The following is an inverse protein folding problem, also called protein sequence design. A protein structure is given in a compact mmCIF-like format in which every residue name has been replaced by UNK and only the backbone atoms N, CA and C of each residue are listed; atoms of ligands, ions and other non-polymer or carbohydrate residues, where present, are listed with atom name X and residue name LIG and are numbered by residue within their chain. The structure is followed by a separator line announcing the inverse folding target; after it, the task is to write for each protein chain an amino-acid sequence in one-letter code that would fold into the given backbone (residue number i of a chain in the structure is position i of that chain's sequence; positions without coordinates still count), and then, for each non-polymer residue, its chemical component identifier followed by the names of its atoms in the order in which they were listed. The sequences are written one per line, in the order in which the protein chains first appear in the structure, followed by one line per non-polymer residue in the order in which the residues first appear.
data_IF_584349179262
#
_entry.id   IF_584349179262
#
_cell.length_a   1.000
_cell.length_b   1.000
_cell.length_c   1.000
_cell.angle_alpha   90.00
_cell.angle_beta   90.00
_cell.angle_gamma   90.00
#
_symmetry.space_group_name_H-M   'P 1'
#
loop_
_entity.id
_entity.type
_entity.pdbx_description
1 polymer ?
#
# COMPACT_ATOMS: atom_id res chain seq x y z
N UNK A 1 -22.30 -11.58 -4.72
CA UNK A 1 -21.31 -11.97 -4.19
C UNK A 1 -20.17 -11.43 -4.20
N UNK A 2 -20.11 -11.55 -2.81
CA UNK A 2 -19.11 -10.63 -2.14
C UNK A 2 -17.74 -11.02 -2.15
N UNK A 3 -17.11 -10.16 -2.22
CA UNK A 3 -15.37 -10.34 -2.91
C UNK A 3 -14.80 -11.02 -1.70
N UNK A 4 -13.62 -12.08 -2.17
CA UNK A 4 -13.11 -12.22 -1.24
C UNK A 4 -12.06 -11.68 -0.40
N UNK A 5 -12.10 -10.41 -0.65
CA UNK A 5 -11.48 -9.34 0.26
C UNK A 5 -11.33 -9.41 2.04
N UNK A 6 -12.71 -9.98 2.11
CA UNK A 6 -13.04 -9.80 3.62
C UNK A 6 -11.88 -11.10 4.51
N UNK A 7 -11.78 -11.98 3.80
CA UNK A 7 -10.04 -12.91 4.43
C UNK A 7 -9.52 -12.65 5.36
N UNK A 8 -9.12 -11.80 4.21
CA UNK A 8 -7.46 -10.77 5.15
C UNK A 8 -8.08 -9.81 6.26
N UNK A 9 -9.54 -8.87 6.38
CA UNK A 9 -9.53 -8.06 7.05
C UNK A 9 -9.97 -8.54 8.56
N UNK A 10 -10.44 -9.88 8.63
CA UNK A 10 -10.87 -10.48 9.96
C UNK A 10 -9.92 -10.91 10.91
N UNK A 11 -8.36 -10.49 10.68
CA UNK A 11 -7.63 -11.44 11.50
C UNK A 11 -6.65 -9.94 12.55
N UNK A 12 -7.53 -9.23 12.58
CA UNK A 12 -7.08 -7.59 12.96
C UNK A 12 -7.95 -7.20 14.66
N UNK A 13 -7.49 -7.65 15.36
CA UNK A 13 -7.81 -6.85 16.82
C UNK A 13 -6.81 -5.94 17.32
N UNK A 14 -7.20 -4.74 18.30
CA UNK A 14 -6.09 -3.88 18.08
C UNK A 14 -4.57 -4.76 18.80
N UNK A 15 -4.82 -5.72 19.77
CA UNK A 15 -3.41 -6.61 19.91
C UNK A 15 -2.91 -7.03 19.16
N UNK A 16 -3.50 -7.61 18.14
CA UNK A 16 -2.59 -8.57 16.88
C UNK A 16 -2.13 -7.21 15.94
N UNK A 17 -2.71 -5.79 16.35
CA UNK A 17 -1.86 -5.18 15.05
C UNK A 17 -0.72 -4.71 15.58
N UNK A 18 -0.52 -4.57 17.06
CA UNK A 18 0.69 -4.31 17.57
C UNK A 18 1.33 -5.19 17.40
N UNK A 19 0.80 -6.62 17.48
CA UNK A 19 2.30 -7.40 17.90
C UNK A 19 2.62 -7.35 16.13
N UNK A 20 1.54 -7.59 15.10
CA UNK A 20 1.88 -7.01 14.01
C UNK A 20 3.33 -6.30 13.65
N UNK A 21 3.24 -5.33 14.27
CA UNK A 21 3.86 -4.54 13.67
C UNK A 21 5.54 -4.76 14.00
N UNK A 22 5.55 -5.43 15.20
CA UNK A 22 7.30 -6.23 15.73
C UNK A 22 7.57 -6.89 15.22
N UNK A 23 6.53 -8.25 14.39
CA UNK A 23 6.89 -9.00 13.55
C UNK A 23 7.08 -8.71 12.09
N UNK A 24 5.89 -8.40 11.65
CA UNK A 24 6.16 -7.83 10.13
C UNK A 24 7.17 -6.68 10.07
N UNK A 25 7.04 -5.46 10.23
CA UNK A 25 7.65 -4.55 10.64
C UNK A 25 8.96 -4.65 10.57
N UNK A 26 9.42 -4.98 11.92
CA UNK A 26 10.59 -5.55 12.44
C UNK A 26 11.62 -6.51 12.17
N UNK A 27 11.18 -7.78 12.57
CA UNK A 27 11.41 -8.86 12.34
C UNK A 27 11.49 -9.55 10.66
N UNK A 28 9.98 -9.71 9.74
CA UNK A 28 10.05 -10.12 8.88
C UNK A 28 10.84 -9.10 7.58
N UNK A 29 10.53 -7.68 8.05
CA UNK A 29 10.81 -7.07 6.79
C UNK A 29 12.79 -6.95 6.71
N UNK A 30 13.12 -7.14 8.19
CA UNK A 30 15.10 -7.25 8.10
C UNK A 30 15.49 -8.45 7.80
N UNK A 31 14.95 -9.32 8.01
CA UNK A 31 15.04 -10.77 8.15
C UNK A 31 14.79 -11.64 6.78
N UNK A 32 13.32 -11.48 6.32
CA UNK A 32 12.82 -12.28 5.73
C UNK A 32 13.05 -11.57 4.03
N UNK A 33 12.40 -10.03 4.04
CA UNK A 33 12.45 -9.90 2.93
C UNK A 33 13.51 -8.66 2.43
N UNK A 34 14.79 -8.83 3.66
CA UNK A 34 15.88 -7.86 3.32
C UNK A 34 15.83 -6.53 3.50
N UNK A 35 14.51 -5.58 3.63
CA UNK A 35 14.35 -4.33 3.37
C UNK A 35 13.86 -3.94 4.53
N UNK A 36 15.32 -3.24 5.38
CA UNK A 36 14.66 -2.71 6.78
C UNK A 36 14.01 -1.84 6.67
N UNK A 37 12.70 -1.48 7.81
CA UNK A 37 11.85 -0.50 7.68
C UNK A 37 12.15 0.85 8.22
N UNK A 38 12.95 0.85 9.03
CA UNK A 38 13.99 2.28 9.53
C UNK A 38 14.90 2.99 8.79
N UNK A 39 15.58 2.14 7.91
CA UNK A 39 16.11 2.52 7.32
C UNK A 39 16.17 2.41 5.84
N UNK A 40 14.99 2.36 5.07
CA UNK A 40 14.72 1.47 3.88
C UNK A 40 13.56 2.28 3.61
N UNK A 41 12.26 2.06 4.38
CA UNK A 41 11.03 2.06 3.74
C UNK A 41 10.24 3.30 4.55
N UNK A 42 10.76 3.64 5.73
CA UNK A 42 10.34 4.79 6.63
C UNK A 42 10.94 6.16 6.09
N UNK A 43 12.17 6.45 5.39
CA UNK A 43 12.66 7.62 4.80
C UNK A 43 11.82 7.65 3.22
N UNK A 44 11.77 6.21 2.85
CA UNK A 44 11.21 6.65 1.25
C UNK A 44 9.86 7.08 1.65
N UNK A 45 9.03 7.03 2.78
CA UNK A 45 7.67 7.13 2.93
C UNK A 45 7.81 8.82 3.36
N UNK A 46 8.46 9.24 4.01
CA UNK A 46 9.19 10.68 4.59
C UNK A 46 9.15 11.19 2.87
N UNK A 47 9.91 10.99 1.97
CA UNK A 47 10.41 11.55 0.71
C UNK A 47 9.38 12.05 0.18
N UNK A 48 8.24 10.86 -0.07
CA UNK A 48 7.02 11.52 -0.91
C UNK A 48 5.31 11.78 -0.53
N UNK A 49 5.97 11.91 1.09
CA UNK A 49 4.46 12.31 1.65
C UNK A 49 3.85 13.85 1.55
N UNK A 50 2.88 13.93 0.96
CA UNK A 50 2.66 15.76 0.75
C UNK A 50 1.70 16.31 1.85
N UNK A 51 1.13 17.49 1.51
CA UNK A 51 0.33 17.95 2.60
C UNK A 51 -1.11 17.49 2.34
N UNK A 52 -1.76 17.14 1.39
CA UNK A 52 -3.26 16.58 1.25
C UNK A 52 -2.76 14.98 1.06
N UNK A 53 -3.06 14.38 1.90
CA UNK A 53 -2.21 12.42 1.64
C UNK A 53 -3.39 11.66 2.29
N UNK A 54 -3.37 10.30 1.15
CA UNK A 54 -4.54 9.69 1.16
C UNK A 54 -3.29 8.54 1.55
N UNK A 55 -3.68 7.63 2.69
CA UNK A 55 -3.09 6.57 2.87
C UNK A 55 -4.47 5.27 2.71
N UNK A 56 -3.94 4.42 1.93
CA UNK A 56 -4.85 3.43 1.25
C UNK A 56 -3.61 2.02 1.49
N UNK A 57 -4.94 1.74 2.65
CA UNK A 57 -4.27 0.07 3.04
C UNK A 57 -3.89 0.21 4.58
N UNK A 58 -4.64 1.27 4.53
CA UNK A 58 -3.82 1.83 6.53
C UNK A 58 -3.18 0.98 7.87
N UNK A 59 -3.63 -0.10 7.90
CA UNK A 59 -3.47 -1.40 8.44
C UNK A 59 -3.03 -0.59 9.89
N UNK A 60 -2.16 -0.80 11.15
CA UNK A 60 -1.98 0.17 11.97
C UNK A 60 -1.74 1.58 12.02
N UNK A 61 -1.04 2.23 10.49
CA UNK A 61 -0.91 3.63 10.76
C UNK A 61 0.72 3.64 11.01
N UNK A 62 1.48 2.92 11.33
CA UNK A 62 2.90 2.85 11.61
C UNK A 62 3.50 3.90 10.81
N UNK A 63 3.73 4.12 9.66
CA UNK A 63 4.35 4.76 8.66
C UNK A 63 3.92 6.43 8.89
N UNK A 64 2.63 6.74 9.21
CA UNK A 64 2.25 7.48 9.29
C UNK A 64 2.32 8.67 10.52
N UNK A 65 2.48 7.36 11.60
CA UNK A 65 2.26 7.89 13.01
C UNK A 65 4.07 8.11 13.55
N UNK A 66 5.22 7.53 12.58
CA UNK A 66 6.76 7.68 12.67
C UNK A 66 7.08 8.60 11.34
N UNK A 67 6.36 8.92 10.51
CA UNK A 67 6.83 10.02 9.48
C UNK A 67 7.22 11.35 9.93
N UNK A 68 6.61 11.68 11.13
CA UNK A 68 7.20 13.19 11.88
C UNK A 68 6.67 13.94 10.78
N UNK A 69 5.48 13.75 10.31
CA UNK A 69 4.62 14.81 9.42
C UNK A 69 4.21 16.10 10.04
N UNK A 70 4.27 17.44 8.74
CA UNK A 70 4.06 18.43 9.32
C UNK A 70 2.39 18.64 9.86
N UNK A 71 2.62 19.78 10.75
CA UNK A 71 1.26 20.00 11.41
C UNK A 71 0.27 20.25 10.61
N UNK A 72 0.36 21.11 9.24
CA UNK A 72 -0.75 21.29 8.15
C UNK A 72 -0.62 20.39 7.46
N UNK A 73 -0.44 18.87 7.31
CA UNK A 73 -0.62 17.73 6.99
C UNK A 73 -2.14 17.30 6.87
N UNK A 74 -3.17 17.09 5.94
CA UNK A 74 -4.36 16.82 5.78
C UNK A 74 -4.37 15.20 5.77
N UNK A 75 -4.43 14.26 6.91
CA UNK A 75 -4.18 13.39 6.29
C UNK A 75 -5.83 12.76 6.60
N UNK A 76 -6.10 11.95 4.98
CA UNK A 76 -7.26 11.25 4.56
C UNK A 76 -6.88 9.47 4.81
N UNK A 77 -7.42 8.28 5.56
CA UNK A 77 -7.08 7.18 5.70
C UNK A 77 -8.19 5.87 5.06
N UNK A 78 -7.97 5.31 4.56
CA UNK A 78 -8.59 4.63 3.50
C UNK A 78 -8.46 3.00 3.71
N UNK A 79 -9.24 2.32 3.95
CA UNK A 79 -9.20 0.59 4.27
C UNK A 79 -10.63 0.04 4.15
N UNK A 80 -10.70 -1.12 3.60
CA UNK A 80 -12.07 -2.12 4.03
C UNK A 80 -11.92 -2.23 5.19
N UNK A 81 -11.09 -2.57 6.09
CA UNK A 81 -11.58 -2.70 7.46
C UNK A 81 -11.95 -1.70 8.67
N UNK A 82 -12.80 -1.27 9.21
CA UNK A 82 -13.14 -0.53 10.25
C UNK A 82 -12.39 -0.82 11.50
N UNK A 83 -12.07 -1.60 11.47
CA UNK A 83 -10.40 -2.01 12.71
C UNK A 83 -9.52 -1.28 12.39
N UNK A 84 -9.13 -1.18 11.58
CA UNK A 84 -7.61 -0.89 10.63
C UNK A 84 -7.64 0.59 10.99
N UNK A 85 -8.66 1.40 10.04
CA UNK A 85 -9.17 2.78 10.40
C UNK A 85 -8.97 3.39 11.63
N UNK A 86 -9.99 2.36 12.85
CA UNK A 86 -10.20 2.67 13.95
C UNK A 86 -8.58 2.89 14.82
N UNK A 87 -7.73 1.81 14.46
CA UNK A 87 -6.03 1.81 15.20
C UNK A 87 -5.58 2.41 14.52
N UNK A 88 -5.58 3.14 13.20
CA UNK A 88 -4.51 3.84 12.74
C UNK A 88 -4.90 5.20 12.71
N UNK A 89 -6.18 5.62 13.18
CA UNK A 89 -6.56 7.28 13.36
C UNK A 89 -6.09 7.25 14.99
N UNK A 90 -6.18 6.04 15.44
CA UNK A 90 -5.75 6.42 17.46
C UNK A 90 -4.30 6.60 16.94
N UNK A 91 -3.83 5.88 16.69
CA UNK A 91 -1.83 5.99 16.37
C UNK A 91 -1.51 7.39 15.97
N UNK A 92 -2.31 8.08 14.99
CA UNK A 92 -1.58 9.09 14.37
C UNK A 92 -2.15 10.39 15.43
N UNK A 93 -2.91 10.57 16.41
CA UNK A 93 -3.45 11.53 17.66
C UNK A 93 -3.61 12.63 16.99
N UNK A 94 -4.08 12.37 15.80
CA UNK A 94 -4.69 13.98 15.00
C UNK A 94 -6.02 13.95 14.40
N UNK A 95 -6.62 14.88 13.98
CA UNK A 95 -7.62 14.81 12.96
C UNK A 95 -6.98 14.23 11.64
N UNK A 96 -8.10 12.97 11.13
CA UNK A 96 -7.94 12.26 10.07
C UNK A 96 -9.79 12.28 9.61
N UNK A 97 -8.92 12.21 8.03
CA UNK A 97 -10.50 11.95 7.83
C UNK A 97 -10.80 10.06 7.49
N UNK A 98 -11.69 9.40 7.50
CA UNK A 98 -12.07 8.10 7.15
C UNK A 98 -12.96 7.36 5.98
N UNK A 99 -12.21 6.66 5.33
CA UNK A 99 -12.86 5.84 4.13
C UNK A 99 -13.27 4.73 4.30
N UNK A 100 -14.27 3.94 4.22
CA UNK A 100 -14.38 2.68 4.46
C UNK A 100 -14.40 2.41 3.25
N UNK A 101 -13.77 1.45 2.08
CA UNK A 101 -14.03 1.68 0.92
C UNK A 101 -12.67 -0.15 0.30
N UNK A 102 -13.50 -0.59 -0.40
CA UNK A 102 -12.61 -1.07 -0.99
C UNK A 102 -12.01 -0.53 -2.46
N UNK A 103 -10.73 -0.72 -2.26
CA UNK A 103 -9.52 0.11 -3.25
C UNK A 103 -9.54 -0.22 -4.71
N UNK A 104 -10.31 -1.88 -4.65
CA UNK A 104 -10.31 -2.36 -6.14
C UNK A 104 -11.78 -1.74 -7.09
N UNK A 105 -12.19 -1.50 -5.87
CA UNK A 105 -13.57 -0.72 -6.56
C UNK A 105 -13.41 1.05 -7.01
N UNK A 106 -14.75 1.20 -8.09
CA UNK A 106 -14.32 2.94 -8.18
C UNK A 106 -14.56 3.70 -6.59
N UNK A 107 -13.56 4.52 -6.99
CA UNK A 107 -13.27 5.52 -5.61
C UNK A 107 -13.86 6.83 -6.10
N UNK A 108 -14.99 7.92 -5.71
CA UNK A 108 -15.62 9.13 -6.01
C UNK A 108 -14.20 10.03 -6.34
N UNK A 109 -13.93 10.82 -7.43
CA UNK A 109 -13.43 11.78 -7.80
C UNK A 109 -13.62 12.76 -6.82
N UNK A 110 -14.43 13.03 -5.93
CA UNK A 110 -15.06 13.81 -5.36
C UNK A 110 -13.91 14.11 -3.93
N UNK A 111 -13.39 12.84 -3.46
CA UNK A 111 -13.08 12.37 -2.44
C UNK A 111 -11.11 13.39 -2.12
N UNK A 112 -10.80 13.46 -3.78
CA UNK A 112 -9.24 14.52 -4.07
C UNK A 112 -10.11 15.62 -4.13
N UNK A 113 -8.45 16.37 -4.61
CA UNK A 113 -7.52 15.95 -5.23
C UNK A 113 -6.74 15.78 -3.95
N UNK A 114 -5.51 14.65 -3.93
CA UNK A 114 -4.40 14.56 -2.86
C UNK A 114 -2.68 14.45 -3.50
N UNK A 115 -2.39 15.54 -3.07
CA UNK A 115 -1.25 15.45 -3.34
C UNK A 115 0.14 14.47 -3.55
N UNK A 116 -0.34 13.66 -2.43
CA UNK A 116 0.31 11.74 -2.49
C UNK A 116 -0.89 10.74 -2.00
N UNK A 117 -0.45 9.83 -2.61
CA UNK A 117 -1.39 8.53 -2.41
C UNK A 117 -0.41 7.44 -1.82
N UNK A 118 -0.41 7.17 -0.55
CA UNK A 118 0.46 5.87 -0.49
C UNK A 118 -0.06 4.62 -0.05
N UNK A 119 0.86 3.32 -0.88
CA UNK A 119 0.41 1.87 -0.89
C UNK A 119 1.00 1.40 -0.28
N UNK A 120 1.59 1.05 1.28
CA UNK A 120 2.76 0.59 1.95
C UNK A 120 2.11 -0.97 2.36
N UNK A 121 2.47 -1.53 1.50
CA UNK A 121 2.15 -3.57 2.01
C UNK A 121 0.80 -3.93 1.69
N UNK A 122 0.05 -3.10 0.95
CA UNK A 122 -1.29 -3.90 0.60
C UNK A 122 -1.08 -4.36 -0.87
N UNK A 123 -0.78 -4.15 -1.91
CA UNK A 123 -0.44 -5.15 -3.06
C UNK A 123 -0.87 -6.36 -2.63
N UNK A 124 0.41 -7.21 -2.17
CA UNK A 124 0.74 -8.36 -1.82
C UNK A 124 -0.36 -9.23 -1.04
N UNK A 125 -1.24 -8.52 -0.47
CA UNK A 125 -2.44 -8.65 0.04
C UNK A 125 -3.74 -8.80 -0.67
N UNK A 126 -3.73 -8.14 -1.41
CA UNK A 126 -4.84 -8.12 -2.97
C UNK A 126 -5.03 -9.55 -3.59
N UNK A 127 -5.96 -9.99 -4.18
CA UNK A 127 -6.41 -10.98 -4.37
C UNK A 127 -6.07 -10.87 -6.25
N UNK A 128 -5.35 -12.13 -6.83
CA UNK A 128 -5.15 -12.36 -8.58
C UNK A 128 -3.59 -12.02 -8.32
N UNK A 129 -3.69 -11.69 -9.77
CA UNK A 129 -2.06 -11.30 -10.81
C UNK A 129 -1.91 -9.98 -10.57
N UNK A 130 -0.86 -9.28 -10.39
CA UNK A 130 -0.64 -8.02 -10.59
C UNK A 130 -1.58 -6.78 -11.53
N UNK A 131 -2.24 -7.66 -12.93
CA UNK A 131 -2.44 -7.27 -13.63
C UNK A 131 -4.23 -7.04 -13.03
N UNK A 132 -4.76 -8.15 -12.33
CA UNK A 132 -6.06 -7.84 -11.46
C UNK A 132 -5.53 -6.74 -10.47
N UNK A 133 -4.60 -6.56 -10.25
CA UNK A 133 -4.34 -5.41 -8.82
C UNK A 133 -4.03 -4.08 -9.28
N UNK A 134 -3.34 -4.03 -10.78
CA UNK A 134 -3.01 -2.40 -11.06
C UNK A 134 -4.44 -1.95 -11.41
N UNK A 135 -5.72 -2.63 -11.12
CA UNK A 135 -6.92 -1.67 -11.28
C UNK A 135 -7.05 -0.47 -10.07
N UNK A 136 -6.28 -0.57 -9.14
CA UNK A 136 -5.76 -0.02 -8.01
C UNK A 136 -5.43 1.31 -8.64
N UNK A 137 -4.48 1.51 -9.26
CA UNK A 137 -4.19 2.09 -10.34
C UNK A 137 -4.55 2.95 -10.67
N UNK A 138 -6.01 2.73 -11.37
CA UNK A 138 -7.11 3.30 -12.32
C UNK A 138 -8.22 3.99 -11.47
N UNK A 139 -8.02 3.20 -10.34
CA UNK A 139 -9.10 3.63 -9.21
C UNK A 139 -8.37 5.47 -8.06
N UNK A 140 -7.01 5.19 -8.06
CA UNK A 140 -6.23 6.24 -7.59
C UNK A 140 -6.13 7.28 -8.60
N UNK A 141 -5.83 7.11 -10.28
CA UNK A 141 -5.45 8.31 -10.58
C UNK A 141 -6.32 9.28 -10.35
N UNK A 142 -7.44 9.09 -10.92
CA UNK A 142 -8.80 10.34 -10.59
C UNK A 142 -8.65 11.15 -9.57
N UNK A 143 -8.18 10.54 -8.58
CA UNK A 143 -7.86 11.41 -7.21
C UNK A 143 -6.76 12.09 -6.98
N UNK A 144 -6.01 12.00 -7.93
CA UNK A 144 -4.09 12.38 -7.92
C UNK A 144 -4.34 13.55 -7.94
N UNK A 145 -4.21 14.86 -7.08
CA UNK A 145 -3.85 15.92 -7.95
C UNK A 145 -3.05 16.27 -9.00
N UNK A 146 -2.54 17.35 -9.89
CA UNK A 146 -1.67 17.88 -10.67
C UNK A 146 -0.13 18.09 -9.74
N UNK A 147 0.83 17.09 -10.67
CA UNK A 147 2.03 17.40 -9.81
C UNK A 147 2.04 16.58 -8.22
N UNK A 148 1.15 15.03 -8.32
CA UNK A 148 0.81 14.52 -7.03
C UNK A 148 1.57 13.22 -7.36
N UNK A 149 1.82 12.29 -6.22
CA UNK A 149 2.04 11.39 -6.33
C UNK A 149 1.60 9.82 -5.85
N UNK A 150 1.43 9.01 -6.47
CA UNK A 150 1.24 7.39 -6.54
C UNK A 150 2.39 6.92 -5.65
N UNK A 151 2.34 6.60 -4.61
CA UNK A 151 4.17 5.96 -4.10
C UNK A 151 3.37 4.43 -2.83
N UNK A 152 4.45 3.69 -3.47
CA UNK A 152 4.27 2.61 -1.81
C UNK A 152 5.28 1.54 -1.70
N UNK A 153 5.41 0.88 -1.19
CA UNK A 153 6.30 -0.53 -1.23
C UNK A 153 5.14 -1.80 -1.67
N UNK A 154 5.43 -3.12 -1.87
CA UNK A 154 5.39 -4.73 -2.20
C UNK A 154 6.07 -5.48 -1.94
N UNK A 155 6.00 -6.71 -1.10
CA UNK A 155 6.86 -8.04 -1.22
C UNK A 155 6.67 -8.52 -2.78
N UNK A 156 7.73 -8.75 -3.35
CA UNK A 156 7.53 -9.68 -4.97
C UNK A 156 7.57 -11.10 -4.61
N UNK A 157 6.83 -11.71 -5.32
CA UNK A 157 6.49 -13.43 -5.45
C UNK A 157 7.72 -14.04 -5.15
N UNK A 158 8.72 -14.10 -6.37
CA UNK A 158 9.71 -14.99 -6.82
C UNK A 158 10.36 -15.56 -5.68
N UNK A 159 9.80 -16.50 -5.09
CA UNK A 159 10.12 -17.29 -4.03
C UNK A 159 11.35 -18.03 -3.85
N UNK A 160 12.07 -18.21 -5.34
CA UNK A 160 13.44 -19.01 -5.82
C UNK A 160 14.33 -18.53 -5.10
N UNK A 161 13.95 -16.95 -5.37
CA UNK A 161 15.36 -15.88 -4.78
C UNK A 161 15.45 -15.86 -3.44
N UNK A 162 14.18 -15.86 -2.51
CA UNK A 162 13.87 -15.65 -0.88
C UNK A 162 14.94 -16.89 -0.54
N UNK A 163 15.94 -16.35 0.87
CA UNK A 163 16.21 -16.90 2.07
C UNK A 163 15.60 -17.90 2.54
N UNK A 164 15.51 -19.11 2.92
CA UNK A 164 14.80 -19.86 3.69
C UNK A 164 14.04 -19.44 4.66
N UNK A 165 14.22 -18.50 5.42
CA UNK A 165 13.54 -18.20 6.24
C UNK A 165 12.02 -17.14 5.41
N UNK A 166 12.20 -16.60 4.87
CA UNK A 166 11.54 -15.72 3.69
C UNK A 166 10.29 -16.90 2.73
N UNK A 167 10.85 -17.70 2.11
CA UNK A 167 10.73 -18.94 1.58
C UNK A 167 9.19 -19.53 2.42
N UNK A 168 9.88 -19.93 3.85
CA UNK A 168 8.74 -20.27 4.62
C UNK A 168 7.30 -19.47 4.80
N UNK A 169 8.03 -17.88 5.23
CA UNK A 169 6.84 -17.17 4.94
C UNK A 169 6.46 -16.77 4.41
N UNK A 170 6.68 -17.09 3.04
CA UNK A 170 5.81 -16.99 1.54
C UNK A 170 4.66 -18.03 1.24
N UNK A 171 5.39 -19.27 1.61
CA UNK A 171 4.52 -20.31 1.42
C UNK A 171 3.50 -20.20 2.61
N UNK A 172 3.58 -20.00 3.95
CA UNK A 172 2.97 -19.78 4.70
C UNK A 172 1.74 -19.04 4.11
N UNK A 173 1.86 -17.83 4.28
CA UNK A 173 1.13 -16.52 3.80
C UNK A 173 0.40 -16.53 2.47
N UNK A 174 0.80 -17.32 1.47
CA UNK A 174 -0.04 -17.71 0.27
C UNK A 174 -1.14 -18.75 0.88
N UNK A 175 -0.60 -20.34 1.70
CA UNK A 175 -1.61 -21.39 1.61
C UNK A 175 -2.68 -20.54 2.52
N UNK A 176 -2.27 -19.49 3.32
CA UNK A 176 -3.54 -19.43 4.09
C UNK A 176 -4.18 -17.55 3.72
N UNK A 177 -3.80 -17.94 2.59
CA UNK A 177 -4.56 -16.69 1.74
C UNK A 177 -4.24 -14.98 2.39
N UNK A 178 -3.48 -14.52 3.15
CA UNK A 178 -2.73 -13.85 3.79
C UNK A 178 -2.17 -12.99 2.61
N UNK A 179 -1.71 -13.57 1.76
CA UNK A 179 -1.11 -13.22 0.66
C UNK A 179 -1.40 -13.62 -0.78
N UNK A 180 -1.83 -12.69 -1.78
CA UNK A 180 -1.47 -13.00 -3.12
C UNK A 180 -0.84 -12.71 -4.28
N UNK A 181 0.81 -12.63 -3.72
CA UNK A 181 1.45 -12.07 -4.69
C UNK A 181 2.48 -13.33 -5.24
N UNK A 182 2.04 -14.91 -5.09
CA UNK A 182 3.21 -15.53 -5.51
C UNK A 182 3.49 -15.29 -6.93
N UNK A 183 3.18 -14.67 -7.80
CA UNK A 183 3.20 -14.81 -9.26
C UNK A 183 3.65 -12.93 -9.69
N UNK A 184 4.03 -12.28 -8.65
CA UNK A 184 4.41 -11.13 -8.68
C UNK A 184 5.23 -10.45 -8.45
N UNK A 185 5.91 -10.22 -9.92
CA UNK A 185 7.44 -9.56 -10.61
C UNK A 185 7.35 -8.20 -10.46
N UNK A 186 8.71 -7.69 -10.28
CA UNK A 186 8.83 -6.31 -10.40
C UNK A 186 8.79 -5.74 -11.75
N UNK A 187 8.62 -6.17 -12.77
CA UNK A 187 8.28 -6.34 -14.30
C UNK A 187 7.28 -6.08 -14.12
N UNK A 188 5.87 -6.77 -13.94
CA UNK A 188 4.68 -6.71 -14.09
C UNK A 188 4.09 -5.62 -13.35
N UNK A 189 4.56 -5.49 -12.03
CA UNK A 189 4.50 -4.12 -11.17
C UNK A 189 4.79 -2.84 -12.31
N UNK A 190 6.02 -2.79 -12.59
CA UNK A 190 6.53 -1.61 -13.89
C UNK A 190 5.58 -1.78 -15.33
N UNK A 191 5.12 -2.94 -15.28
CA UNK A 191 3.93 -3.11 -16.53
C UNK A 191 2.50 -2.29 -16.40
N UNK A 192 2.23 -2.04 -15.10
CA UNK A 192 1.27 -2.10 -14.51
C UNK A 192 0.72 -0.70 -14.27
N UNK A 193 2.07 -0.11 -13.54
CA UNK A 193 2.41 1.44 -13.39
C UNK A 193 2.52 2.01 -14.91
N UNK A 194 3.21 1.92 -15.62
CA UNK A 194 3.06 2.10 -16.80
C UNK A 194 2.04 2.60 -17.63
N UNK A 195 0.98 1.76 -17.68
CA UNK A 195 -0.52 1.74 -17.81
C UNK A 195 -1.11 3.47 -17.70
N UNK A 196 -0.60 3.09 -16.14
CA UNK A 196 -1.56 4.96 -15.82
C UNK A 196 -1.00 6.05 -15.80
N UNK A 197 0.60 5.59 -15.74
CA UNK A 197 1.08 7.06 -15.32
C UNK A 197 2.21 6.96 -16.37
N UNK A 198 2.74 8.39 -16.17
CA UNK A 198 3.79 8.56 -17.41
C UNK A 198 4.95 8.49 -17.12
N UNK A 199 5.40 8.80 -15.47
CA UNK A 199 6.48 8.93 -14.84
C UNK A 199 6.78 8.14 -13.60
N UNK A 200 7.18 6.76 -13.98
CA UNK A 200 7.18 5.76 -13.16
C UNK A 200 9.07 5.30 -12.80
N UNK A 201 9.14 5.31 -11.16
CA UNK A 201 10.25 5.02 -10.94
C UNK A 201 10.13 3.95 -9.81
N UNK A 202 11.18 2.69 -10.18
CA UNK A 202 10.81 1.45 -9.39
C UNK A 202 12.66 1.32 -9.18
N UNK A 203 12.71 0.80 -7.34
CA UNK A 203 13.93 0.29 -7.26
C UNK A 203 13.24 -0.61 -6.17
N UNK A 204 14.18 -2.39 -6.41
CA UNK A 204 13.97 -3.36 -5.39
C UNK A 204 15.21 -3.42 -4.54
N UNK A 205 14.69 -3.61 -3.10
CA UNK A 205 15.41 -3.69 -1.95
C UNK A 205 14.87 -5.28 -1.33
N UNK A 206 16.00 -5.90 -1.38
CA UNK A 206 15.84 -7.03 -1.07
C UNK A 206 14.45 -7.82 -1.60
N UNK A 207 13.84 -8.09 -1.23
CA UNK A 207 12.54 -8.39 -2.04
C UNK A 207 10.91 -7.85 -2.27
N UNK A 208 11.39 -6.58 -1.52
CA UNK A 208 10.18 -5.29 -1.64
C UNK A 208 10.98 -4.24 -2.76
N UNK A 209 9.92 -4.21 -3.94
CA UNK A 209 9.82 -3.13 -4.86
C UNK A 209 8.75 -2.29 -4.10
N UNK A 210 9.97 -1.31 -4.25
CA UNK A 210 9.53 0.51 -3.97
C UNK A 210 9.03 1.18 -5.21
N UNK A 211 7.94 1.48 -5.17
CA UNK A 211 7.74 2.34 -5.98
C UNK A 211 7.16 3.98 -5.81
N UNK A 212 7.22 5.07 -7.44
CA UNK A 212 6.71 6.27 -7.16
C UNK A 212 6.62 6.20 -9.02
N UNK A 213 5.08 6.56 -8.52
CA UNK A 213 4.43 7.09 -10.14
C UNK A 213 3.89 8.46 -10.14
N UNK A 214 4.15 9.27 -11.32
CA UNK A 214 3.70 10.56 -10.94
C UNK A 214 2.34 10.80 -12.73
N UNK A 215 2.05 12.13 -12.84
CA UNK A 215 1.61 12.30 -14.53
C UNK A 215 0.48 11.54 -15.31
N UNK A 216 -0.58 10.77 -14.65
CA UNK A 216 -1.65 9.98 -14.41
C UNK A 216 -1.85 10.54 -16.20
N UNK A 217 -1.90 8.92 -16.93
CA UNK A 217 -2.77 9.10 -18.12
C UNK A 217 -4.20 9.93 -18.52
N UNK A 218 -4.13 10.62 -19.35
CA UNK A 218 -5.63 11.35 -19.52
C UNK A 218 -6.88 10.62 -20.00
N UNK A 219 -6.25 9.40 -20.25
CA UNK A 219 -7.59 8.30 -20.43
C UNK A 219 -7.85 8.28 -19.14
N UNK A 220 -6.98 7.83 -18.11
CA UNK A 220 -7.39 7.35 -16.32
C UNK A 220 -7.94 8.46 -15.70
N UNK A 221 -8.02 9.92 -16.18
CA UNK A 221 -8.15 11.10 -15.55
C UNK A 221 -10.01 10.96 -16.20
N UNK A 222 -10.65 10.49 -16.91
CA UNK A 222 -11.37 10.83 -17.75
C UNK A 222 -12.47 9.84 -17.27
N UNK A 223 -12.05 8.66 -16.60
CA UNK A 223 -13.31 7.58 -16.17
C UNK A 223 -14.60 7.33 -15.78
N UNK A 224 -14.84 8.20 -14.97
CA UNK A 224 -15.34 9.09 -14.24
C UNK A 224 -16.47 10.59 -14.36
N UNK A 225 -16.41 10.93 -15.52
CA UNK A 225 -17.17 12.25 -15.87
C UNK A 225 -18.51 11.64 -16.37
#
# INVERSE_FOLDING_TARGET
MGSDSQAGAAVYSPLTLRLYDAWVLGISNRYAWGCPTGEVLLPFFRQHVGRRHLEVGVGTGYYLAKADLPADTEVTLLDLNPASLTAARARLGRLARTLRHDVLEPLDAAVGPFDSIALFYLLHCLPGSLAQKGRVFAQLAPVLAPGGVVFGATILGDAAGHNGFGQRLMTLYNRKGIFGNAGDTLADLERELRRHFVQVELRQVGWVALFSAREPHASSARAFS
#
